data_IF_553962737679
#
_entry.id   IF_553962737679
#
_cell.length_a   1.000
_cell.length_b   1.000
_cell.length_c   1.000
_cell.angle_alpha   90.00
_cell.angle_beta   90.00
_cell.angle_gamma   90.00
#
_symmetry.space_group_name_H-M   'P 1'
#
loop_
_entity.id
_entity.type
_entity.pdbx_description
1 polymer ?
#
# COMPACT_ATOMS: atom_id res chain seq x y z
N UNK A 1 6.66 -21.48 47.43
CA UNK A 1 7.25 -21.32 46.22
C UNK A 1 6.25 -21.92 45.31
N UNK A 2 5.24 -20.86 44.56
CA UNK A 2 4.35 -20.93 43.52
C UNK A 2 4.94 -20.56 42.63
N UNK A 3 5.19 -21.50 41.42
CA UNK A 3 5.46 -20.91 40.19
C UNK A 3 4.80 -20.13 39.47
N UNK A 4 5.27 -19.37 38.56
CA UNK A 4 4.47 -18.17 37.75
C UNK A 4 3.83 -18.93 36.38
N UNK A 5 2.69 -19.30 36.13
CA UNK A 5 2.63 -19.32 35.20
C UNK A 5 2.47 -18.34 33.69
N UNK A 6 3.73 -18.22 32.94
CA UNK A 6 3.72 -17.18 32.00
C UNK A 6 3.41 -18.33 30.84
N UNK A 7 2.56 -18.14 30.32
CA UNK A 7 2.08 -17.88 28.95
C UNK A 7 2.98 -17.73 27.98
N UNK A 8 3.35 -18.97 26.59
CA UNK A 8 4.56 -18.39 26.16
C UNK A 8 4.25 -17.31 25.36
N UNK A 9 4.53 -16.36 25.09
CA UNK A 9 4.80 -15.29 24.30
C UNK A 9 5.00 -15.58 22.94
N UNK A 10 3.52 -15.29 21.63
CA UNK A 10 3.79 -15.33 20.76
C UNK A 10 4.89 -14.79 20.03
N UNK A 11 6.01 -15.20 19.15
CA UNK A 11 7.07 -14.51 18.48
C UNK A 11 6.40 -14.09 17.50
N UNK A 12 5.97 -13.02 17.38
CA UNK A 12 5.35 -12.54 16.03
C UNK A 12 6.03 -11.15 15.85
N UNK A 13 7.00 -11.58 14.54
CA UNK A 13 7.65 -10.36 14.00
C UNK A 13 6.57 -9.92 12.93
N UNK A 14 6.20 -8.69 12.99
CA UNK A 14 4.99 -7.94 12.32
C UNK A 14 5.73 -7.82 10.82
N UNK A 15 5.02 -7.84 9.85
CA UNK A 15 5.61 -7.55 8.44
C UNK A 15 5.91 -6.17 8.52
N UNK A 16 7.16 -6.17 7.71
CA UNK A 16 7.69 -4.54 8.13
C UNK A 16 7.19 -3.35 7.60
N UNK A 17 5.68 -3.36 7.60
CA UNK A 17 4.92 -2.42 7.55
C UNK A 17 4.03 -2.20 8.71
N UNK A 18 4.29 -2.47 9.67
CA UNK A 18 3.56 -2.53 10.90
C UNK A 18 4.82 -2.03 11.46
N UNK A 19 4.98 -0.66 11.22
CA UNK A 19 5.76 0.11 12.37
C UNK A 19 5.72 0.26 14.09
N UNK A 20 6.42 -0.22 15.15
CA UNK A 20 6.14 -0.28 16.00
C UNK A 20 4.87 0.01 17.14
N UNK A 21 4.46 1.29 16.46
CA UNK A 21 4.08 2.06 17.14
C UNK A 21 2.65 1.79 18.15
N UNK A 22 1.70 0.49 17.84
CA UNK A 22 0.94 -0.18 18.44
C UNK A 22 1.68 -1.58 19.65
N UNK A 23 2.63 -1.06 20.10
CA UNK A 23 3.66 -2.25 20.75
C UNK A 23 4.36 -1.07 21.53
N UNK A 24 3.89 -0.80 23.00
CA UNK A 24 4.63 -0.33 23.86
C UNK A 24 5.92 -0.79 23.52
N UNK A 25 7.37 -0.59 23.63
CA UNK A 25 8.38 -1.32 23.88
C UNK A 25 8.60 -2.64 24.57
N UNK A 26 9.34 -3.94 24.36
CA UNK A 26 9.95 -5.07 24.38
C UNK A 26 8.68 -5.68 25.23
N UNK A 27 7.79 -5.38 26.41
CA UNK A 27 6.99 -5.97 26.87
C UNK A 27 5.90 -5.51 27.24
N UNK A 28 5.22 -4.30 26.96
CA UNK A 28 4.26 -3.32 26.52
C UNK A 28 3.11 -3.59 25.72
N UNK A 29 2.03 -3.82 25.76
CA UNK A 29 0.77 -4.03 25.09
C UNK A 29 0.54 -2.92 24.38
N UNK A 30 1.26 -1.74 24.86
CA UNK A 30 0.95 -0.31 24.79
C UNK A 30 -0.62 -0.22 25.88
N UNK A 31 -1.27 0.69 25.55
CA UNK A 31 -2.81 0.83 26.44
C UNK A 31 -3.59 -0.25 26.29
N UNK A 32 -3.50 -1.25 25.43
CA UNK A 32 -4.56 -2.49 25.26
C UNK A 32 -4.43 -3.49 25.45
N UNK A 33 -5.57 -4.10 26.09
CA UNK A 33 -5.58 -5.43 26.84
C UNK A 33 -4.93 -6.70 25.43
N UNK A 34 -4.35 -8.04 25.60
CA UNK A 34 -4.39 -8.90 24.89
C UNK A 34 -5.02 -9.41 23.94
N UNK A 35 -6.96 -9.40 24.71
CA UNK A 35 -7.98 -9.55 23.90
C UNK A 35 -8.34 -9.01 22.86
N UNK A 36 -7.86 -7.05 23.18
CA UNK A 36 -7.88 -5.91 22.77
C UNK A 36 -6.98 -6.31 21.73
N UNK A 37 -6.23 -6.21 21.21
CA UNK A 37 -5.13 -6.77 20.63
C UNK A 37 -5.79 -7.64 19.30
N UNK A 38 -5.80 -8.68 19.69
CA UNK A 38 -5.78 -9.86 19.19
C UNK A 38 -7.30 -9.21 18.08
N UNK A 39 -8.46 -8.81 18.87
CA UNK A 39 -9.17 -8.50 17.95
C UNK A 39 -8.83 -7.12 17.14
N UNK A 40 -8.12 -5.96 17.08
CA UNK A 40 -7.69 -5.02 16.48
C UNK A 40 -6.87 -5.64 15.52
N UNK A 41 -5.86 -6.58 15.45
CA UNK A 41 -4.85 -7.19 14.42
C UNK A 41 -6.05 -7.86 13.31
N UNK A 42 -6.83 -9.12 14.08
CA UNK A 42 -8.13 -9.44 13.00
C UNK A 42 -8.69 -8.40 11.79
N UNK A 43 -9.08 -7.08 12.59
CA UNK A 43 -9.49 -5.38 11.66
C UNK A 43 -8.42 -5.62 11.11
N UNK A 44 -7.29 -5.22 11.24
CA UNK A 44 -6.16 -5.22 10.50
C UNK A 44 -6.09 -5.66 9.31
N UNK A 45 -6.00 -7.21 9.46
CA UNK A 45 -6.14 -8.21 8.68
C UNK A 45 -6.97 -7.78 7.49
N UNK A 46 -8.32 -7.83 7.54
CA UNK A 46 -9.60 -7.64 7.00
C UNK A 46 -9.62 -6.28 6.21
N UNK A 47 -9.18 -5.02 6.69
CA UNK A 47 -8.70 -3.87 6.02
C UNK A 47 -8.00 -4.16 5.08
N UNK A 48 -6.62 -4.55 5.46
CA UNK A 48 -5.27 -4.83 4.44
C UNK A 48 -5.73 -5.50 3.27
N UNK A 49 -6.80 -6.69 3.03
CA UNK A 49 -7.22 -7.45 2.32
C UNK A 49 -8.40 -6.23 1.44
N UNK A 50 -8.51 -5.82 2.25
CA UNK A 50 -9.98 -5.08 1.42
C UNK A 50 -9.13 -3.81 0.88
N UNK A 51 -8.43 -3.37 1.30
CA UNK A 51 -7.10 -2.34 0.58
C UNK A 51 -6.35 -2.59 -0.74
N UNK A 52 -6.10 -3.81 -0.56
CA UNK A 52 -5.69 -4.58 -1.53
C UNK A 52 -5.98 -4.51 -2.42
N UNK A 53 -7.08 -5.53 -2.53
CA UNK A 53 -8.01 -5.42 -3.26
C UNK A 53 -8.66 -4.28 -4.43
N UNK A 54 -8.95 -2.84 -3.29
CA UNK A 54 -9.23 -2.08 -3.74
C UNK A 54 -8.49 -1.52 -5.07
N UNK A 55 -6.87 -1.44 -4.80
CA UNK A 55 -6.12 -0.85 -5.16
C UNK A 55 -5.81 -1.60 -6.70
N UNK A 56 -5.71 -3.20 -6.53
CA UNK A 56 -5.97 -3.81 -7.51
C UNK A 56 -7.22 -3.78 -8.80
N UNK A 57 -7.89 -3.18 -7.70
CA UNK A 57 -9.65 -3.11 -8.91
C UNK A 57 -9.02 -1.69 -9.34
N UNK A 58 -8.57 -0.88 -8.94
CA UNK A 58 -8.57 0.60 -9.32
C UNK A 58 -6.72 1.03 -9.84
N UNK A 59 -6.46 0.95 -11.47
CA UNK A 59 -5.58 0.92 -11.42
C UNK A 59 -5.44 2.42 -11.85
N UNK A 60 -6.20 3.35 -11.67
CA UNK A 60 -5.79 4.59 -11.51
C UNK A 60 -5.29 5.51 -10.78
N UNK A 61 -5.42 4.28 -9.35
CA UNK A 61 -4.40 5.21 -8.44
C UNK A 61 -2.43 4.99 -8.67
N UNK A 62 -2.52 3.69 -9.56
CA UNK A 62 -1.13 3.47 -9.69
C UNK A 62 -0.82 4.30 -10.74
N UNK A 63 -1.50 4.50 -11.65
CA UNK A 63 -1.11 5.92 -12.87
C UNK A 63 -1.33 7.01 -12.14
N UNK A 64 -1.82 7.72 -11.25
CA UNK A 64 -1.55 8.66 -10.47
C UNK A 64 -0.46 8.74 -10.01
N UNK A 65 -0.25 8.02 -8.70
CA UNK A 65 1.00 7.96 -8.03
C UNK A 65 2.29 7.74 -8.87
N UNK A 66 1.96 7.12 -10.09
CA UNK A 66 3.45 6.59 -10.96
C UNK A 66 3.61 7.80 -11.53
N UNK A 67 2.52 8.91 -11.87
CA UNK A 67 2.73 10.08 -12.98
C UNK A 67 3.53 11.07 -11.61
N UNK A 68 3.13 11.19 -10.10
CA UNK A 68 3.40 11.46 -9.68
C UNK A 68 4.93 11.52 -9.28
N UNK A 69 5.37 10.65 -9.20
CA UNK A 69 6.23 9.96 -8.76
C UNK A 69 7.55 10.46 -9.89
N UNK A 70 7.30 10.22 -11.12
CA UNK A 70 7.45 10.80 -12.54
C UNK A 70 8.47 12.22 -12.60
N UNK A 71 7.21 12.93 -12.05
CA UNK A 71 7.71 14.04 -12.28
C UNK A 71 8.49 14.64 -11.11
N UNK A 72 7.99 14.37 -9.83
CA UNK A 72 9.16 14.96 -8.94
C UNK A 72 10.38 14.23 -8.66
N UNK A 73 10.56 12.97 -9.17
CA UNK A 73 12.22 12.75 -10.19
C UNK A 73 12.72 13.06 -11.12
N UNK A 74 11.79 13.95 -12.11
CA UNK A 74 12.39 14.92 -13.70
C UNK A 74 12.94 16.21 -12.40
N UNK A 75 11.82 16.31 -11.98
CA UNK A 75 11.92 17.96 -11.48
C UNK A 75 12.93 18.74 -9.96
N UNK A 76 12.79 17.28 -9.40
CA UNK A 76 13.59 17.06 -7.91
C UNK A 76 13.64 18.10 -7.61
N UNK A 77 12.35 18.50 -6.83
CA UNK A 77 12.05 19.55 -6.21
C UNK A 77 12.40 19.90 -4.76
N UNK A 78 12.81 20.88 -4.31
CA UNK A 78 13.49 21.39 -2.70
C UNK A 78 12.74 20.95 -2.29
N UNK A 79 11.11 21.12 -2.04
CA UNK A 79 10.19 20.69 -1.36
C UNK A 79 9.84 19.99 -1.89
N UNK A 80 9.53 18.58 -1.72
CA UNK A 80 8.47 18.02 -2.12
C UNK A 80 7.18 17.48 -1.69
N UNK A 81 6.70 18.51 -0.56
CA UNK A 81 5.39 18.86 0.23
C UNK A 81 4.91 19.90 -0.57
N UNK A 82 5.16 20.94 -1.00
CA UNK A 82 4.71 22.14 -1.66
C UNK A 82 4.53 21.64 -2.92
N UNK A 83 5.20 20.79 -3.92
CA UNK A 83 5.19 20.12 -4.79
C UNK A 83 4.25 19.54 -4.94
N UNK A 84 3.88 18.60 -4.05
CA UNK A 84 2.76 17.48 -3.80
C UNK A 84 1.56 18.38 -3.86
N UNK A 85 1.76 19.02 -3.14
CA UNK A 85 0.25 20.68 -2.89
C UNK A 85 0.23 20.72 -4.37
N UNK A 86 1.17 21.37 -4.81
CA UNK A 86 0.52 21.85 -6.69
C UNK A 86 0.15 20.62 -7.45
N UNK A 87 0.65 19.71 -7.29
CA UNK A 87 0.46 18.71 -8.36
C UNK A 87 -0.87 17.85 -8.16
N UNK A 88 -1.70 17.38 -6.98
CA UNK A 88 -2.84 17.05 -6.95
C UNK A 88 -3.84 18.47 -6.48
N UNK A 89 -3.47 19.31 -6.72
CA UNK A 89 -4.50 20.00 -6.20
C UNK A 89 -4.89 20.69 -8.12
N UNK A 90 -4.35 20.46 -9.06
CA UNK A 90 -4.17 20.56 -10.48
C UNK A 90 -5.74 20.54 -11.46
N UNK A 91 -6.24 20.93 -11.17
CA UNK A 91 -7.27 21.15 -12.29
C UNK A 91 -7.67 19.79 -13.13
N UNK A 92 -6.00 19.91 -14.03
CA UNK A 92 -5.80 18.92 -15.29
C UNK A 92 -5.24 17.71 -14.67
N UNK A 93 -5.16 17.60 -13.66
CA UNK A 93 -4.82 16.06 -13.23
C UNK A 93 -5.77 14.67 -13.33
N UNK A 94 -6.91 15.44 -13.04
CA UNK A 94 -8.07 13.94 -13.47
C UNK A 94 -7.57 13.49 -15.19
N UNK A 95 -8.02 14.42 -16.18
CA UNK A 95 -7.74 14.25 -17.50
C UNK A 95 -6.46 13.87 -18.46
N UNK A 96 -5.07 13.75 -17.47
CA UNK A 96 -3.84 13.30 -17.38
C UNK A 96 -4.02 11.84 -16.81
N UNK A 97 -4.43 11.72 -16.02
CA UNK A 97 -4.70 10.35 -15.69
C UNK A 97 -5.79 9.24 -16.30
N UNK A 98 -6.77 9.86 -16.67
CA UNK A 98 -7.39 9.16 -17.61
C UNK A 98 -7.03 8.79 -19.14
N UNK A 99 -6.10 9.46 -19.61
CA UNK A 99 -5.19 9.53 -20.72
C UNK A 99 -4.32 8.21 -20.76
N UNK A 100 -3.64 8.48 -19.45
CA UNK A 100 -2.21 7.37 -18.85
C UNK A 100 -3.53 6.03 -18.43
N UNK A 101 -4.55 6.49 -17.95
CA UNK A 101 -5.06 5.18 -18.14
C UNK A 101 -5.39 4.02 -19.38
N UNK A 102 -5.40 4.93 -20.20
CA UNK A 102 -5.99 4.37 -21.48
C UNK A 102 -4.82 4.28 -22.57
N UNK A 103 -3.68 4.90 -22.08
CA UNK A 103 -2.92 4.01 -22.81
C UNK A 103 -2.27 2.88 -22.68
N UNK A 104 -2.26 2.72 -20.66
CA UNK A 104 -1.82 1.50 -20.06
C UNK A 104 -2.74 0.18 -20.49
N UNK A 105 -3.92 0.58 -20.74
CA UNK A 105 -4.93 0.20 -21.10
C UNK A 105 -4.70 -0.78 -22.33
N UNK A 106 -3.97 0.16 -23.85
CA UNK A 106 -4.05 -0.08 -24.94
C UNK A 106 -2.68 -0.88 -25.04
N UNK A 107 -1.64 -0.63 -23.76
CA UNK A 107 -0.05 -1.81 -23.94
C UNK A 107 -0.56 -2.92 -23.32
N UNK A 108 -1.80 -3.10 -22.44
CA UNK A 108 -1.80 -4.36 -21.99
C UNK A 108 -2.43 -5.45 -22.82
N UNK A 109 -3.34 -4.54 -23.86
CA UNK A 109 -4.15 -5.50 -25.11
C UNK A 109 -3.07 -5.65 -26.37
N UNK A 110 -2.17 -4.68 -26.45
CA UNK A 110 -1.07 -5.34 -27.49
C UNK A 110 -0.20 -6.35 -26.53
N UNK A 111 0.10 -6.52 -25.60
CA UNK A 111 1.07 -7.83 -24.71
C UNK A 111 0.48 -8.81 -24.56
N UNK A 112 -1.14 -8.87 -24.64
CA UNK A 112 -2.00 -10.22 -24.81
C UNK A 112 -1.85 -10.95 -25.55
N UNK A 113 -2.46 -10.00 -27.27
CA UNK A 113 -1.97 -10.35 -28.18
C UNK A 113 -0.47 -11.15 -28.99
N UNK A 114 0.42 -10.55 -28.30
CA UNK A 114 1.67 -10.99 -28.54
C UNK A 114 2.32 -12.21 -27.99
N UNK A 115 1.60 -12.46 -26.74
CA UNK A 115 1.44 -13.88 -25.95
C UNK A 115 1.00 -14.81 -26.49
N UNK A 116 -0.74 -14.46 -27.51
CA UNK A 116 -0.85 -15.54 -28.17
C UNK A 116 -0.15 -16.06 -29.23
N UNK A 117 0.54 -15.12 -30.12
CA UNK A 117 1.04 -15.17 -31.46
C UNK A 117 2.42 -16.08 -30.98
N UNK A 118 2.81 -16.33 -30.07
CA UNK A 118 4.17 -16.95 -29.24
C UNK A 118 4.12 -17.88 -28.67
N UNK A 119 2.63 -18.99 -28.78
CA UNK A 119 2.32 -20.21 -28.30
C UNK A 119 3.30 -21.20 -29.19
N UNK A 120 4.31 -21.78 -28.87
CA UNK A 120 4.73 -22.56 -29.52
C UNK A 120 3.40 -24.53 -29.26
N UNK A 121 3.50 -25.05 -30.83
CA UNK A 121 2.40 -26.54 -30.67
C UNK A 121 3.14 -27.45 -30.15
#
# INVERSE_FOLDING_TARGET
MSAGNRAAKPRHDPPHSMEPYDLGGGDDLGALSEDQQRQLNEVKIKKRLANEAYLRAHPEIDCLISGFLQEAFIRKPANVREFAAEYFTDSALPDRVEAALDQRRKEMDMNNVLRQVHRPE
#
